data_IF_620755507726
#
_entry.id   IF_620755507726
#
_cell.length_a   1.000
_cell.length_b   1.000
_cell.length_c   1.000
_cell.angle_alpha   90.00
_cell.angle_beta   90.00
_cell.angle_gamma   90.00
#
_symmetry.space_group_name_H-M   'P 1'
#
loop_
_entity.id
_entity.type
_entity.pdbx_description
1 polymer ?
#
# COMPACT_ATOMS: atom_id res chain seq x y z
N UNK A 1 11.31 -15.28 -11.01
CA UNK A 1 12.19 -16.23 -11.88
C UNK A 1 13.64 -15.35 -12.17
N UNK A 2 14.18 -14.98 -11.28
CA UNK A 2 15.57 -13.48 -11.46
C UNK A 2 16.92 -14.48 -11.67
N UNK A 3 17.29 -13.93 -13.05
CA UNK A 3 18.91 -14.13 -13.79
C UNK A 3 19.50 -15.52 -13.44
N UNK A 4 19.41 -15.84 -15.18
CA UNK A 4 20.21 -16.70 -15.74
C UNK A 4 21.96 -15.90 -15.58
N UNK A 5 22.62 -16.80 -15.43
CA UNK A 5 23.99 -16.09 -14.93
C UNK A 5 24.74 -15.38 -16.50
N UNK A 6 23.90 -16.13 -17.39
CA UNK A 6 24.52 -15.48 -19.03
C UNK A 6 24.14 -14.87 -19.20
N UNK A 7 23.07 -13.76 -18.80
CA UNK A 7 22.78 -12.28 -19.41
C UNK A 7 23.53 -11.65 -18.36
N UNK A 8 24.48 -11.73 -17.66
CA UNK A 8 25.52 -10.69 -16.83
C UNK A 8 26.17 -10.26 -17.82
N UNK A 9 26.51 -8.33 -17.84
CA UNK A 9 27.11 -7.68 -18.91
C UNK A 9 28.98 -8.43 -18.57
N UNK A 10 29.15 -8.66 -17.16
CA UNK A 10 30.50 -9.24 -16.86
C UNK A 10 30.81 -10.36 -18.14
N UNK A 11 29.79 -11.03 -18.26
CA UNK A 11 30.20 -12.36 -19.73
C UNK A 11 30.36 -12.33 -20.70
N UNK A 12 30.08 -10.45 -21.13
CA UNK A 12 30.23 -10.32 -22.58
C UNK A 12 31.42 -10.41 -23.25
N UNK A 13 31.76 -11.42 -24.77
CA UNK A 13 32.63 -11.13 -25.59
C UNK A 13 33.05 -9.91 -26.65
N UNK A 14 32.63 -9.17 -25.93
CA UNK A 14 33.12 -7.56 -26.92
C UNK A 14 34.76 -7.19 -27.14
N UNK A 15 35.16 -8.00 -25.96
CA UNK A 15 37.00 -7.62 -26.08
C UNK A 15 37.34 -8.55 -26.90
N UNK A 16 36.81 -9.64 -27.47
CA UNK A 16 37.77 -10.77 -28.10
C UNK A 16 36.94 -10.62 -29.47
N UNK A 17 37.44 -10.07 -30.44
CA UNK A 17 36.40 -9.74 -31.74
C UNK A 17 37.53 -10.41 -32.44
N UNK A 18 37.33 -11.47 -33.02
CA UNK A 18 38.36 -12.17 -34.33
C UNK A 18 39.05 -11.20 -35.52
N UNK A 19 38.39 -10.42 -35.89
CA UNK A 19 38.30 -9.66 -36.92
C UNK A 19 39.36 -8.76 -36.68
N UNK A 20 39.74 -7.78 -34.83
CA UNK A 20 40.87 -7.40 -34.49
C UNK A 20 41.94 -7.87 -34.07
N UNK A 21 42.01 -9.22 -33.96
CA UNK A 21 42.86 -10.23 -33.73
C UNK A 21 44.18 -10.83 -34.96
N UNK A 22 43.40 -10.72 -36.16
CA UNK A 22 43.63 -10.64 -37.25
C UNK A 22 44.36 -9.57 -37.86
N UNK A 23 44.35 -8.28 -37.54
CA UNK A 23 44.99 -7.03 -37.91
C UNK A 23 46.58 -7.66 -37.67
N UNK A 24 47.56 -7.34 -39.01
CA UNK A 24 48.89 -7.88 -38.34
C UNK A 24 49.77 -6.85 -38.17
N UNK A 25 48.75 -5.28 -38.02
CA UNK A 25 49.65 -4.16 -37.71
C UNK A 25 49.21 -3.94 -36.01
N UNK A 26 50.13 -3.92 -35.21
CA UNK A 26 49.92 -4.28 -33.84
C UNK A 26 49.41 -3.01 -33.12
N UNK A 27 50.43 -2.30 -33.80
CA UNK A 27 49.84 -0.57 -33.16
C UNK A 27 48.61 -0.58 -33.55
N UNK A 28 48.12 -0.41 -34.66
CA UNK A 28 46.84 -0.31 -35.27
C UNK A 28 45.52 -1.24 -34.07
N UNK A 29 45.94 -2.35 -33.95
CA UNK A 29 45.56 -3.32 -33.25
C UNK A 29 45.22 -2.73 -31.44
N UNK A 30 46.09 -2.39 -31.12
CA UNK A 30 46.17 -2.14 -29.73
C UNK A 30 45.14 -1.06 -29.58
N UNK A 31 45.31 0.23 -30.73
CA UNK A 31 44.63 1.47 -30.37
C UNK A 31 43.27 1.15 -30.46
N UNK A 32 42.77 0.04 -31.51
CA UNK A 32 41.33 -0.52 -31.79
C UNK A 32 40.95 -0.68 -30.39
N UNK A 33 41.46 -1.88 -29.92
CA UNK A 33 41.69 -2.28 -28.60
C UNK A 33 40.98 -1.66 -27.71
N UNK A 34 41.94 -0.75 -27.25
CA UNK A 34 41.71 0.52 -26.29
C UNK A 34 40.48 1.16 -26.88
N UNK A 35 40.02 1.54 -28.04
CA UNK A 35 38.92 1.99 -28.30
C UNK A 35 37.69 1.51 -27.83
N UNK A 36 37.91 0.43 -28.28
CA UNK A 36 36.52 -0.88 -28.10
C UNK A 36 36.47 -1.13 -26.22
N UNK A 37 37.80 -1.09 -25.64
CA UNK A 37 37.09 -1.27 -24.65
C UNK A 37 36.67 0.16 -23.67
N UNK A 38 37.13 1.18 -24.10
CA UNK A 38 36.52 2.91 -23.80
C UNK A 38 35.21 2.73 -24.11
N UNK A 39 34.80 2.26 -25.30
CA UNK A 39 33.40 2.47 -25.68
C UNK A 39 32.26 1.55 -24.60
N UNK A 40 32.88 0.07 -25.19
CA UNK A 40 32.28 -0.78 -23.67
C UNK A 40 32.08 -0.32 -22.48
N UNK A 41 32.79 0.74 -21.77
CA UNK A 41 32.58 0.93 -20.26
C UNK A 41 31.54 1.77 -20.53
N UNK A 42 31.84 2.93 -21.55
CA UNK A 42 30.52 4.02 -21.60
C UNK A 42 29.37 3.34 -21.97
N UNK A 43 28.65 2.42 -22.95
CA UNK A 43 28.20 1.65 -23.02
C UNK A 43 27.26 1.00 -21.42
N UNK A 44 28.33 0.37 -20.99
CA UNK A 44 27.99 0.10 -19.61
C UNK A 44 27.30 0.82 -18.67
N UNK A 45 28.27 2.24 -18.21
CA UNK A 45 27.97 3.00 -17.67
C UNK A 45 26.74 3.90 -17.49
N UNK A 46 26.63 3.82 -18.64
CA UNK A 46 24.95 4.57 -19.50
C UNK A 46 24.05 3.75 -19.57
N UNK A 47 23.64 2.51 -19.30
CA UNK A 47 23.08 1.53 -18.99
C UNK A 47 22.40 1.39 -17.66
N UNK A 48 23.50 1.59 -16.97
CA UNK A 48 23.80 1.20 -15.33
C UNK A 48 22.95 2.45 -14.48
N UNK A 49 23.69 3.58 -15.23
CA UNK A 49 23.14 4.76 -14.80
C UNK A 49 21.08 4.92 -15.07
N UNK A 50 20.79 4.90 -16.25
CA UNK A 50 19.79 4.34 -16.92
C UNK A 50 18.84 3.10 -15.81
N UNK A 51 19.68 2.19 -15.47
CA UNK A 51 18.92 1.40 -14.60
C UNK A 51 18.64 2.29 -13.22
N UNK A 52 19.43 2.53 -12.89
CA UNK A 52 19.19 3.22 -11.26
C UNK A 52 18.08 4.20 -11.31
N UNK A 53 18.58 4.84 -12.64
CA UNK A 53 17.04 6.03 -12.53
C UNK A 53 15.86 5.27 -12.37
N UNK A 54 15.79 4.53 -13.33
CA UNK A 54 14.26 3.85 -13.67
C UNK A 54 14.17 3.18 -12.06
N UNK A 55 15.30 2.24 -11.10
CA UNK A 55 14.97 1.91 -10.16
C UNK A 55 14.43 3.03 -9.03
N UNK A 56 14.67 4.41 -9.22
CA UNK A 56 14.55 5.13 -8.15
C UNK A 56 13.30 5.86 -8.56
N UNK A 57 12.78 5.89 -10.02
CA UNK A 57 11.19 6.60 -10.30
C UNK A 57 10.31 5.28 -9.60
N UNK A 58 10.63 3.89 -10.28
CA UNK A 58 9.48 2.99 -9.33
C UNK A 58 9.71 3.08 -7.97
N UNK A 59 10.98 3.19 -6.95
CA UNK A 59 10.78 3.73 -5.89
C UNK A 59 9.68 4.65 -4.88
N UNK A 60 9.90 5.61 -5.97
CA UNK A 60 9.07 7.48 -5.46
C UNK A 60 7.59 6.56 -6.04
N UNK A 61 7.48 6.19 -7.05
CA UNK A 61 6.18 5.59 -7.73
C UNK A 61 5.11 4.76 -6.47
N UNK A 62 6.52 4.05 -5.88
CA UNK A 62 5.35 2.66 -4.86
C UNK A 62 5.34 3.53 -3.68
N UNK A 63 6.51 4.46 -3.19
CA UNK A 63 5.79 5.02 -1.95
C UNK A 63 4.51 6.21 -1.81
N UNK A 64 4.67 7.10 -2.77
CA UNK A 64 3.19 7.69 -3.49
C UNK A 64 1.74 6.47 -2.83
N UNK A 65 2.01 5.17 -3.64
CA UNK A 65 1.00 4.64 -3.73
C UNK A 65 0.32 3.67 -2.09
N UNK A 66 1.81 3.89 -1.70
CA UNK A 66 1.91 3.25 -0.75
C UNK A 66 1.35 3.98 0.99
N UNK A 67 1.83 5.35 0.40
CA UNK A 67 1.22 6.69 1.20
C UNK A 67 -0.47 7.07 1.11
N UNK A 68 -0.88 7.03 -0.03
CA UNK A 68 -2.14 7.19 -0.20
C UNK A 68 -2.71 6.27 0.33
N UNK A 69 -2.20 4.82 0.13
CA UNK A 69 -3.05 3.81 0.57
C UNK A 69 -3.14 3.86 2.34
N UNK A 70 -2.34 3.79 2.93
CA UNK A 70 -2.17 4.65 4.52
C UNK A 70 -3.05 5.34 4.60
N UNK A 71 -3.00 6.89 4.23
CA UNK A 71 -4.37 7.96 4.19
C UNK A 71 -5.63 7.15 4.04
N UNK A 72 -5.68 5.94 3.19
CA UNK A 72 -6.90 6.07 2.76
C UNK A 72 -7.42 4.73 4.01
N UNK A 73 -6.79 3.87 3.80
CA UNK A 73 -7.03 3.08 5.68
C UNK A 73 -7.54 3.37 7.08
N UNK A 74 -6.56 4.99 7.25
CA UNK A 74 -6.67 5.78 8.33
C UNK A 74 -7.59 6.50 8.23
N UNK A 75 -8.43 7.09 7.07
CA UNK A 75 -9.77 7.82 7.09
C UNK A 75 -11.08 6.62 7.06
N UNK A 76 -10.50 5.45 6.77
CA UNK A 76 -11.50 4.05 6.90
C UNK A 76 -12.22 3.78 8.23
N UNK A 77 -10.82 3.50 8.70
CA UNK A 77 -11.10 3.34 10.44
C UNK A 77 -11.87 4.61 11.29
N UNK A 78 -11.51 5.81 10.67
CA UNK A 78 -12.06 7.22 11.33
C UNK A 78 -13.43 6.69 11.23
N UNK A 79 -13.81 6.52 10.00
CA UNK A 79 -15.50 6.55 9.89
C UNK A 79 -15.91 4.87 10.58
N UNK A 80 -15.50 3.80 10.56
CA UNK A 80 -15.72 3.12 11.62
C UNK A 80 -16.08 3.38 12.75
N UNK A 81 -15.06 3.89 13.33
CA UNK A 81 -15.08 4.51 14.99
C UNK A 81 -16.13 5.44 15.29
N UNK A 82 -16.59 6.08 14.33
CA UNK A 82 -17.43 7.17 14.43
C UNK A 82 -18.88 6.48 14.25
N UNK A 83 -19.18 5.30 13.32
CA UNK A 83 -20.65 4.78 12.77
C UNK A 83 -20.60 3.82 14.32
N UNK A 84 -19.42 2.97 15.09
CA UNK A 84 -19.82 2.24 16.02
C UNK A 84 -19.98 3.42 17.31
N UNK A 85 -19.33 4.44 17.35
CA UNK A 85 -19.84 5.48 18.40
C UNK A 85 -21.54 5.45 17.94
N UNK A 86 -21.99 5.99 16.58
CA UNK A 86 -23.16 6.35 16.51
C UNK A 86 -24.40 5.16 16.97
N UNK A 87 -23.99 3.99 16.53
CA UNK A 87 -24.78 2.63 16.94
C UNK A 87 -25.08 2.66 18.60
N UNK A 88 -23.71 3.04 19.00
CA UNK A 88 -24.20 2.72 20.48
C UNK A 88 -24.65 3.61 21.04
N UNK A 89 -24.79 5.16 20.77
CA UNK A 89 -25.59 6.11 20.72
C UNK A 89 -27.12 5.74 20.83
N UNK A 90 -27.18 5.30 19.74
CA UNK A 90 -28.82 5.27 19.37
C UNK A 90 -29.27 3.92 20.37
N UNK A 91 -28.32 2.84 20.04
CA UNK A 91 -28.99 1.46 21.08
C UNK A 91 -29.27 2.39 22.77
N UNK A 92 -28.14 3.08 23.20
CA UNK A 92 -28.47 3.67 24.38
C UNK A 92 -29.76 4.83 24.52
N UNK A 93 -30.70 5.42 23.59
CA UNK A 93 -31.31 5.96 22.92
C UNK A 93 -32.94 5.48 23.10
N UNK A 94 -32.70 4.26 22.35
CA UNK A 94 -33.72 3.07 22.35
C UNK A 94 -34.02 3.18 23.89
N UNK A 95 -33.16 2.36 24.49
CA UNK A 95 -32.92 1.92 25.64
C UNK A 95 -33.62 2.63 26.64
N UNK A 96 -32.78 3.97 26.44
CA UNK A 96 -33.58 5.45 27.18
C UNK A 96 -35.79 5.30 27.42
N UNK A 97 -35.35 5.21 25.91
CA UNK A 97 -37.43 5.14 25.95
C UNK A 97 -37.67 4.19 25.83
N UNK A 98 -37.41 2.76 25.73
CA UNK A 98 -38.12 1.54 26.37
C UNK A 98 -38.26 2.10 27.97
N UNK A 99 -37.35 2.47 28.78
CA UNK A 99 -37.20 2.09 30.38
C UNK A 99 -38.27 3.41 30.68
N UNK A 100 -38.37 5.05 29.80
CA UNK A 100 -39.75 5.56 29.96
C UNK A 100 -41.06 4.94 29.81
N UNK A 101 -40.87 4.16 28.77
CA UNK A 101 -42.24 3.43 28.46
C UNK A 101 -42.85 2.41 29.55
N UNK A 102 -41.68 1.87 30.06
CA UNK A 102 -42.18 0.83 31.23
C UNK A 102 -42.79 1.52 32.54
N UNK A 103 -41.81 2.54 32.55
CA UNK A 103 -42.21 3.34 34.18
C UNK A 103 -43.35 3.90 34.06
N UNK A 104 -43.65 4.37 32.55
CA UNK A 104 -45.34 4.88 32.20
C UNK A 104 -46.46 3.76 32.42
N UNK A 105 -45.84 3.09 31.59
CA UNK A 105 -47.06 1.38 31.96
C UNK A 105 -47.17 1.02 33.17
N UNK A 106 -45.87 0.92 34.14
CA UNK A 106 -46.05 0.80 35.81
C UNK A 106 -47.11 1.55 36.02
N UNK A 107 -46.67 2.98 36.50
CA UNK A 107 -47.91 3.57 36.89
C UNK A 107 -49.26 3.60 36.55
N UNK A 108 -49.10 3.34 34.96
CA UNK A 108 -51.02 3.04 34.54
C UNK A 108 -51.31 2.20 35.23
N UNK A 109 -50.95 0.57 35.43
CA UNK A 109 -51.22 -0.31 35.94
C UNK A 109 -51.30 -0.11 37.71
N UNK A 110 -50.63 0.40 38.12
CA UNK A 110 -50.62 0.84 39.63
C UNK A 110 -52.29 1.64 40.01
N UNK A 111 -52.15 2.52 39.24
CA UNK A 111 -53.30 3.23 39.30
C UNK A 111 -54.45 3.00 39.61
N UNK A 112 -54.72 1.88 38.05
CA UNK A 112 -56.03 1.21 37.78
C UNK A 112 -56.02 0.26 39.01
N UNK A 113 -55.25 -0.48 39.81
CA UNK A 113 -55.34 -1.74 40.66
C UNK A 113 -55.57 -0.85 41.67
N UNK A 114 -55.41 0.51 42.22
CA UNK A 114 -55.45 1.28 43.29
C UNK A 114 -56.90 1.85 43.21
N UNK A 115 -57.33 1.81 42.26
CA UNK A 115 -58.65 2.45 41.51
C UNK A 115 -59.77 1.31 41.85
N UNK A 116 -59.01 -0.05 41.25
CA UNK A 116 -60.13 -1.22 41.65
C UNK A 116 -60.35 -1.84 42.78
N UNK A 117 -59.10 -1.42 43.76
CA UNK A 117 -59.31 -2.08 45.18
C UNK A 117 -60.55 -0.88 46.03
N UNK A 118 -60.06 0.42 45.52
CA UNK A 118 -61.06 1.48 46.20
C UNK A 118 -62.57 1.12 45.69
N UNK A 119 -63.10 0.71 44.59
CA UNK A 119 -64.39 0.08 44.38
C UNK A 119 -64.92 -0.23 44.93
N UNK A 120 -63.83 -1.63 45.34
CA UNK A 120 -64.39 -3.21 45.74
C UNK A 120 -64.26 -3.16 47.02
N UNK A 121 -63.98 -2.02 47.74
CA UNK A 121 -64.77 -1.78 49.50
C UNK A 121 -65.58 -0.77 49.85
N UNK A 122 -66.28 -0.36 49.08
CA UNK A 122 -67.55 0.36 49.16
C UNK A 122 -68.64 -0.56 48.84
#
# INVERSE_FOLDING_TARGET
YYNLPSQSFECSTISHHPSIDSIQNLTIREALMKQFKEVAIQSRNALFNLYLESAEDQREEYKKKHEASVKKMDASQRTLNENEKLSSTLVQLINARCNKISERIQSIYKFKFENFLSKSNL
#
